data_IF_546336252264
#
_entry.id   IF_546336252264
#
_cell.length_a   1.000
_cell.length_b   1.000
_cell.length_c   1.000
_cell.angle_alpha   90.00
_cell.angle_beta   90.00
_cell.angle_gamma   90.00
#
_symmetry.space_group_name_H-M   'P 1'
#
loop_
_entity.id
_entity.type
_entity.pdbx_description
1 polymer ?
#
# COMPACT_ATOMS: atom_id res chain seq x y z
N UNK A 1 85.38 -2.28 -66.02
CA UNK A 1 84.45 -1.71 -66.96
C UNK A 1 83.37 -2.70 -66.68
N UNK A 2 82.75 -1.59 -66.99
CA UNK A 2 81.13 -1.90 -67.12
C UNK A 2 80.45 -1.64 -65.85
N UNK A 3 79.92 -0.55 -65.71
CA UNK A 3 78.63 0.54 -64.60
C UNK A 3 77.32 -0.75 -64.62
N UNK A 4 76.98 -0.63 -63.71
CA UNK A 4 76.08 -1.14 -63.76
C UNK A 4 75.19 -0.39 -62.58
N UNK A 5 74.30 0.63 -63.00
CA UNK A 5 73.66 1.47 -62.69
C UNK A 5 72.00 0.83 -62.16
N UNK A 6 72.10 0.55 -61.38
CA UNK A 6 70.65 0.72 -60.43
C UNK A 6 69.43 1.26 -60.77
N UNK A 7 68.13 1.51 -60.73
CA UNK A 7 68.14 2.63 -61.42
C UNK A 7 66.99 2.36 -60.04
N UNK A 8 66.59 2.58 -58.90
CA UNK A 8 65.82 2.87 -57.29
C UNK A 8 64.33 3.32 -58.30
N UNK A 9 63.19 2.51 -58.40
CA UNK A 9 61.84 3.18 -58.95
C UNK A 9 61.36 3.17 -57.61
N UNK A 10 61.26 4.68 -57.67
CA UNK A 10 60.76 5.66 -56.60
C UNK A 10 59.14 5.89 -56.57
N UNK A 11 58.51 4.21 -55.59
CA UNK A 11 57.37 4.24 -55.46
C UNK A 11 56.77 5.63 -54.89
N UNK A 12 56.15 6.15 -55.80
CA UNK A 12 55.13 7.27 -55.45
C UNK A 12 53.48 6.61 -54.97
N UNK A 13 53.72 6.39 -53.16
CA UNK A 13 52.50 5.93 -52.55
C UNK A 13 52.23 7.80 -52.82
N UNK A 14 50.71 7.26 -52.90
CA UNK A 14 49.48 8.29 -53.12
C UNK A 14 49.20 8.62 -51.45
N UNK A 15 49.77 9.40 -51.07
CA UNK A 15 49.16 10.03 -49.73
C UNK A 15 48.00 10.62 -49.91
N UNK A 16 47.03 9.74 -49.47
CA UNK A 16 45.40 10.08 -48.97
C UNK A 16 45.61 11.40 -48.30
N UNK A 17 44.85 12.29 -48.73
CA UNK A 17 44.94 13.69 -47.92
C UNK A 17 44.33 13.31 -46.39
N UNK A 18 45.11 13.83 -45.70
CA UNK A 18 44.49 14.20 -44.25
C UNK A 18 43.14 14.12 -43.69
N UNK A 19 42.60 15.00 -44.25
CA UNK A 19 40.98 15.19 -44.33
C UNK A 19 40.38 14.03 -44.75
N UNK A 20 40.88 13.34 -46.02
CA UNK A 20 39.87 11.88 -45.81
C UNK A 20 39.69 10.82 -44.89
N UNK A 21 41.16 10.67 -44.13
CA UNK A 21 41.41 10.19 -43.29
C UNK A 21 40.50 10.63 -41.97
N UNK A 22 40.53 11.56 -41.55
CA UNK A 22 39.74 12.21 -40.45
C UNK A 22 38.64 11.89 -40.70
N UNK A 23 37.62 11.78 -42.38
CA UNK A 23 36.01 11.85 -42.55
C UNK A 23 35.49 10.17 -42.34
N UNK A 24 36.53 9.76 -42.61
CA UNK A 24 36.57 8.07 -42.02
C UNK A 24 36.52 7.68 -40.89
N UNK A 25 37.43 8.40 -40.34
CA UNK A 25 37.65 8.32 -38.75
C UNK A 25 36.19 9.00 -38.12
N UNK A 26 35.74 9.75 -38.74
CA UNK A 26 34.37 10.52 -37.82
C UNK A 26 33.41 9.72 -38.31
N UNK A 27 33.18 8.98 -39.27
CA UNK A 27 32.20 8.26 -39.49
C UNK A 27 32.22 6.79 -39.07
N UNK A 28 33.11 6.24 -38.57
CA UNK A 28 33.45 5.10 -37.89
C UNK A 28 33.02 5.23 -36.80
N UNK A 29 33.15 6.43 -35.97
CA UNK A 29 33.14 6.44 -34.68
C UNK A 29 31.64 7.12 -34.59
N UNK A 30 30.73 7.48 -35.74
CA UNK A 30 29.29 8.01 -35.25
C UNK A 30 28.75 6.44 -35.55
N UNK A 31 29.41 5.16 -36.42
CA UNK A 31 28.42 4.11 -36.89
C UNK A 31 28.72 3.22 -35.63
N UNK A 32 30.64 3.28 -34.86
CA UNK A 32 29.97 2.69 -33.67
C UNK A 32 28.74 2.83 -31.93
N UNK A 33 29.23 4.67 -32.27
CA UNK A 33 28.36 5.09 -31.34
C UNK A 33 26.97 5.21 -31.57
N UNK A 34 26.48 4.56 -32.70
CA UNK A 34 24.93 4.05 -33.18
C UNK A 34 24.90 2.70 -33.25
N UNK A 35 25.99 2.14 -33.63
CA UNK A 35 26.32 0.48 -32.95
C UNK A 35 25.96 0.42 -31.36
N UNK A 36 26.59 1.45 -30.55
CA UNK A 36 26.30 0.60 -29.76
C UNK A 36 25.27 1.21 -28.74
N UNK A 37 24.37 2.40 -29.29
CA UNK A 37 22.66 2.74 -28.71
C UNK A 37 21.79 1.65 -29.80
N UNK A 38 22.48 1.28 -30.71
CA UNK A 38 21.45 0.00 -31.01
C UNK A 38 20.87 -1.54 -30.01
N UNK A 39 22.13 -2.03 -29.27
CA UNK A 39 22.84 -2.91 -28.68
C UNK A 39 21.93 -2.94 -27.45
N UNK A 40 20.75 -2.16 -27.17
CA UNK A 40 20.19 -2.69 -25.76
C UNK A 40 19.45 -3.65 -26.75
N UNK A 41 19.73 -4.95 -26.46
CA UNK A 41 18.92 -6.12 -27.13
C UNK A 41 17.34 -6.20 -26.36
N UNK A 42 16.53 -6.57 -27.85
CA UNK A 42 15.10 -6.57 -26.90
C UNK A 42 14.57 -7.51 -25.21
N UNK A 43 15.53 -8.28 -25.77
CA UNK A 43 15.72 -9.44 -24.48
C UNK A 43 15.96 -8.25 -23.03
N UNK A 44 16.77 -7.82 -22.89
CA UNK A 44 16.65 -6.77 -21.70
C UNK A 44 16.16 -6.00 -21.52
N UNK A 45 15.41 -5.02 -22.96
CA UNK A 45 14.71 -4.15 -22.34
C UNK A 45 13.32 -4.88 -21.94
N UNK A 46 12.95 -6.30 -22.30
CA UNK A 46 12.03 -7.07 -21.98
C UNK A 46 12.29 -7.43 -20.10
N UNK A 47 13.22 -7.96 -19.66
CA UNK A 47 13.31 -8.38 -18.58
C UNK A 47 13.68 -6.62 -17.57
N UNK A 48 13.67 -5.29 -17.81
CA UNK A 48 13.90 -4.42 -16.98
C UNK A 48 12.14 -4.31 -16.99
N UNK A 49 11.52 -4.31 -18.12
CA UNK A 49 9.70 -3.84 -17.83
C UNK A 49 9.00 -4.88 -17.03
N UNK A 50 9.69 -6.16 -17.14
CA UNK A 50 9.66 -7.65 -16.15
C UNK A 50 9.35 -7.39 -14.69
N UNK A 51 11.00 -6.57 -14.83
CA UNK A 51 11.33 -6.20 -12.87
C UNK A 51 10.21 -5.24 -12.63
N UNK A 52 10.31 -3.72 -13.91
CA UNK A 52 9.29 -2.67 -13.52
C UNK A 52 8.08 -3.26 -12.83
N UNK A 53 7.45 -4.41 -13.23
CA UNK A 53 6.16 -4.54 -13.15
C UNK A 53 6.05 -4.88 -11.82
N UNK A 54 7.14 -5.72 -11.40
CA UNK A 54 7.11 -7.25 -10.68
C UNK A 54 7.73 -6.10 -9.40
N UNK A 55 8.21 -4.84 -9.58
CA UNK A 55 8.42 -3.90 -8.71
C UNK A 55 7.22 -3.02 -8.25
N UNK A 56 6.64 -2.57 -8.85
CA UNK A 56 5.49 -1.55 -9.17
C UNK A 56 4.20 -2.79 -8.34
N UNK A 57 3.97 -3.56 -8.63
CA UNK A 57 3.04 -4.89 -7.76
C UNK A 57 3.64 -4.83 -6.60
N UNK A 58 4.62 -5.08 -5.92
CA UNK A 58 5.41 -5.12 -4.92
C UNK A 58 4.99 -4.15 -3.85
N UNK A 59 5.36 -2.73 -4.73
CA UNK A 59 5.17 -1.44 -4.46
C UNK A 59 3.70 -1.31 -3.89
N UNK A 60 2.53 -1.42 -4.87
CA UNK A 60 1.56 -1.18 -4.42
C UNK A 60 0.68 -2.41 -3.57
N UNK A 61 1.28 -3.86 -3.17
CA UNK A 61 0.80 -4.76 -1.88
C UNK A 61 1.45 -3.71 -0.82
N UNK A 62 2.22 -3.82 -0.90
CA UNK A 62 3.05 -2.85 0.82
C UNK A 62 2.46 -1.58 0.75
N UNK A 63 1.82 -0.83 0.14
CA UNK A 63 0.79 0.24 0.00
C UNK A 63 -0.20 -0.21 0.56
N UNK A 64 -0.83 -1.25 0.05
CA UNK A 64 -2.24 -1.47 0.23
C UNK A 64 -2.04 -2.29 1.73
N UNK A 65 -1.00 -3.13 2.07
CA UNK A 65 -1.01 -3.36 3.52
C UNK A 65 -0.85 -2.31 4.64
N UNK A 66 0.09 -0.93 4.16
CA UNK A 66 0.22 -0.10 4.80
C UNK A 66 -1.31 0.77 5.39
N UNK A 67 -2.03 1.14 4.32
CA UNK A 67 -3.45 1.54 4.26
C UNK A 67 -4.40 0.65 5.36
N UNK A 68 -3.97 -0.92 5.15
CA UNK A 68 -5.03 -1.34 6.08
C UNK A 68 -4.08 -1.86 7.60
N UNK A 69 -2.86 -1.18 7.74
CA UNK A 69 -2.54 -1.32 9.33
C UNK A 69 -2.25 -0.28 9.56
N UNK A 70 -2.21 0.66 8.67
CA UNK A 70 -2.59 2.20 9.37
C UNK A 70 -3.68 2.96 9.15
N UNK A 71 -4.50 2.31 10.09
CA UNK A 71 -6.08 2.44 10.08
C UNK A 71 -6.48 4.09 11.01
N UNK A 72 -6.52 5.13 10.20
CA UNK A 72 -7.36 6.72 11.11
C UNK A 72 -8.47 6.11 12.06
N UNK A 73 -8.22 6.77 13.24
CA UNK A 73 -9.61 6.90 13.87
C UNK A 73 -9.52 8.30 13.29
N UNK A 74 -11.33 8.16 12.71
CA UNK A 74 -12.16 9.07 12.36
C UNK A 74 -12.61 10.07 13.57
N UNK A 75 -13.02 9.64 14.64
CA UNK A 75 -13.89 10.14 15.54
C UNK A 75 -13.36 9.29 17.31
N UNK A 76 -13.17 10.08 18.34
CA UNK A 76 -13.77 9.48 19.24
C UNK A 76 -14.75 9.84 20.11
N UNK A 77 -16.06 9.21 20.75
CA UNK A 77 -16.90 9.89 20.91
C UNK A 77 -17.61 8.84 22.44
N UNK A 78 -18.61 9.31 23.18
CA UNK A 78 -19.40 8.60 24.08
C UNK A 78 -21.03 8.47 23.78
N UNK A 79 -21.06 7.10 24.12
CA UNK A 79 -22.27 7.04 24.66
C UNK A 79 -23.44 6.30 25.54
N UNK A 80 -24.36 7.09 26.11
CA UNK A 80 -24.75 6.57 27.40
C UNK A 80 -25.81 5.85 27.02
N UNK A 81 -26.28 4.82 27.57
CA UNK A 81 -27.44 4.10 27.11
C UNK A 81 -27.27 2.78 28.21
N UNK A 82 -27.98 1.81 27.43
CA UNK A 82 -28.44 0.26 28.49
C UNK A 82 -27.56 -0.44 27.66
N UNK A 83 -27.05 -1.47 28.19
CA UNK A 83 -26.63 -2.63 27.19
C UNK A 83 -27.48 -3.56 27.11
N UNK A 84 -27.57 -3.94 25.75
CA UNK A 84 -28.89 -5.33 25.47
C UNK A 84 -28.31 -6.67 25.49
N UNK A 85 -26.79 -6.66 24.75
CA UNK A 85 -26.22 -7.90 24.61
C UNK A 85 -24.50 -7.72 24.21
N UNK A 86 -23.93 -8.40 24.67
CA UNK A 86 -22.61 -8.98 24.33
C UNK A 86 -22.54 -10.35 23.99
N UNK A 87 -22.17 -10.72 22.25
CA UNK A 87 -21.88 -11.65 22.38
C UNK A 87 -20.39 -12.00 21.23
N UNK A 88 -19.69 -13.24 21.74
CA UNK A 88 -18.63 -13.47 20.99
C UNK A 88 -18.94 -14.13 19.58
N UNK A 89 -18.59 -13.07 18.22
CA UNK A 89 -18.75 -13.50 16.92
C UNK A 89 -17.59 -14.13 15.93
N UNK A 90 -17.97 -14.52 15.06
CA UNK A 90 -16.68 -14.92 13.68
C UNK A 90 -16.53 -16.03 13.72
N UNK A 91 -15.87 -16.75 12.68
CA UNK A 91 -15.48 -17.61 12.27
C UNK A 91 -13.82 -18.28 12.77
N UNK A 92 -12.99 -17.03 11.67
CA UNK A 92 -11.56 -17.12 11.94
C UNK A 92 -11.24 -15.86 13.04
N UNK A 93 -11.86 -14.94 12.84
CA UNK A 93 -11.37 -14.45 13.85
C UNK A 93 -12.63 -13.75 14.87
N UNK A 94 -12.24 -14.35 15.64
CA UNK A 94 -13.33 -14.37 17.33
C UNK A 94 -13.33 -12.87 17.72
N UNK A 95 -14.45 -11.68 17.90
CA UNK A 95 -14.46 -10.78 18.20
C UNK A 95 -15.62 -10.90 19.41
N UNK A 96 -15.77 -9.64 20.29
CA UNK A 96 -16.92 -9.70 20.93
C UNK A 96 -17.93 -8.23 20.45
N UNK A 97 -18.67 -8.59 20.32
CA UNK A 97 -19.87 -7.34 19.50
C UNK A 97 -20.89 -7.32 20.27
N UNK A 98 -20.88 -5.79 20.85
CA UNK A 98 -21.61 -5.51 21.61
C UNK A 98 -23.22 -4.13 21.30
N UNK A 99 -24.47 -4.88 21.67
CA UNK A 99 -25.42 -3.73 21.19
C UNK A 99 -25.80 -3.14 22.47
N UNK A 100 -25.92 -1.91 22.48
CA UNK A 100 -26.78 -1.18 23.09
C UNK A 100 -27.60 0.03 22.68
N UNK A 101 -28.60 0.26 23.78
CA UNK A 101 -29.91 0.93 23.07
C UNK A 101 -29.40 2.25 23.84
N UNK A 102 -28.83 3.82 22.95
CA UNK A 102 -28.53 4.32 23.52
C UNK A 102 -29.93 5.66 24.04
N UNK A 103 -29.74 6.24 24.94
CA UNK A 103 -30.86 7.35 25.06
C UNK A 103 -30.66 8.83 24.62
N UNK A 104 -29.61 8.87 23.41
CA UNK A 104 -29.45 10.32 22.60
C UNK A 104 -30.54 10.14 21.82
N UNK A 105 -30.81 8.80 20.82
CA UNK A 105 -31.90 8.47 19.93
C UNK A 105 -33.03 8.41 20.02
N UNK A 106 -33.71 8.91 21.39
CA UNK A 106 -34.92 8.87 22.05
C UNK A 106 -36.05 9.70 21.63
N UNK A 107 -35.20 10.69 21.44
CA UNK A 107 -35.67 12.63 21.10
C UNK A 107 -35.94 12.32 19.55
N UNK A 108 -36.01 11.44 18.77
CA UNK A 108 -36.20 11.88 17.34
C UNK A 108 -37.33 10.74 17.07
N UNK A 109 -38.43 11.32 17.13
CA UNK A 109 -39.68 10.65 16.96
C UNK A 109 -39.70 9.89 15.74
N UNK A 110 -39.22 10.19 14.60
CA UNK A 110 -39.01 10.05 13.09
C UNK A 110 -37.61 8.82 12.99
N UNK A 111 -37.11 8.15 13.37
CA UNK A 111 -36.07 7.34 13.12
C UNK A 111 -36.20 5.94 14.09
N UNK A 112 -37.44 5.77 14.95
CA UNK A 112 -37.71 4.42 15.52
C UNK A 112 -37.47 3.00 14.88
N UNK A 113 -36.24 3.33 13.66
CA UNK A 113 -35.70 2.18 13.00
C UNK A 113 -34.76 1.61 13.28
N UNK A 114 -33.74 1.90 14.17
CA UNK A 114 -32.55 0.93 15.16
C UNK A 114 -31.97 2.16 15.98
N UNK A 115 -32.32 2.48 16.93
CA UNK A 115 -31.48 2.73 18.34
C UNK A 115 -30.46 2.04 18.48
N UNK A 116 -30.15 1.04 17.98
CA UNK A 116 -29.35 0.17 18.29
C UNK A 116 -28.18 0.32 18.30
N UNK A 117 -27.69 0.88 19.18
CA UNK A 117 -25.68 1.31 18.98
C UNK A 117 -25.19 -0.03 18.88
N UNK A 118 -24.17 -0.82 17.64
CA UNK A 118 -23.68 -1.60 17.41
C UNK A 118 -22.12 -1.29 18.17
N UNK A 119 -21.38 -2.19 18.22
CA UNK A 119 -20.67 -1.57 18.60
C UNK A 119 -19.10 -3.46 18.98
N UNK A 120 -18.14 -3.36 18.48
CA UNK A 120 -17.24 -4.34 18.90
C UNK A 120 -16.27 -4.07 19.93
N UNK A 121 -16.05 -4.25 20.70
CA UNK A 121 -15.26 -4.54 21.84
C UNK A 121 -13.46 -4.66 21.76
N UNK A 122 -12.49 -3.92 21.64
CA UNK A 122 -11.16 -3.92 21.72
C UNK A 122 -10.32 -5.15 22.40
N UNK A 123 -10.96 -5.18 23.72
CA UNK A 123 -10.27 -6.21 24.36
C UNK A 123 -10.81 -7.30 24.99
N UNK A 124 -10.94 -8.45 25.46
CA UNK A 124 -11.41 -9.71 26.32
C UNK A 124 -11.77 -9.06 27.44
N UNK A 125 -10.83 -8.32 27.96
CA UNK A 125 -10.86 -8.36 29.54
C UNK A 125 -12.40 -6.90 29.53
N UNK A 126 -12.14 -6.23 28.97
CA UNK A 126 -13.24 -5.14 28.42
C UNK A 126 -14.43 -5.85 28.34
N UNK A 127 -14.84 -6.66 27.71
CA UNK A 127 -16.22 -7.46 27.06
C UNK A 127 -16.27 -8.22 28.31
N UNK A 128 -15.27 -8.96 28.84
CA UNK A 128 -16.05 -10.02 30.04
C UNK A 128 -17.05 -8.83 31.24
N UNK A 129 -15.97 -7.87 31.44
CA UNK A 129 -16.60 -6.66 32.37
C UNK A 129 -17.80 -6.01 31.89
N UNK A 130 -18.09 -5.82 30.54
CA UNK A 130 -19.37 -5.22 30.42
C UNK A 130 -20.48 -6.44 29.94
N UNK A 131 -20.71 -7.89 30.13
CA UNK A 131 -21.07 -8.84 30.26
C UNK A 131 -21.87 -9.20 31.83
N UNK A 132 -20.71 -8.58 32.45
CA UNK A 132 -20.80 -8.60 33.84
C UNK A 132 -21.96 -7.49 34.30
N UNK A 133 -21.66 -5.95 33.41
CA UNK A 133 -22.44 -4.87 33.52
C UNK A 133 -24.10 -5.50 33.09
N UNK A 134 -23.66 -6.03 32.10
CA UNK A 134 -25.00 -6.05 31.35
C UNK A 134 -26.06 -6.93 32.55
N UNK A 135 -25.85 -7.83 33.09
CA UNK A 135 -26.57 -8.82 34.14
C UNK A 135 -27.29 -7.24 35.21
N UNK A 136 -26.48 -6.80 35.15
CA UNK A 136 -26.84 -5.66 36.35
C UNK A 136 -28.55 -4.20 36.14
N UNK A 137 -28.46 -4.67 34.57
CA UNK A 137 -29.73 -3.98 33.83
C UNK A 137 -29.05 -2.20 34.22
N UNK A 138 -28.11 -1.66 34.60
CA UNK A 138 -27.69 -0.17 35.01
C UNK A 138 -27.82 0.51 33.23
N UNK A 139 -27.52 2.11 33.41
CA UNK A 139 -27.00 2.83 32.66
C UNK A 139 -25.43 2.58 32.67
N UNK A 140 -25.02 2.48 31.35
CA UNK A 140 -23.71 2.83 31.65
C UNK A 140 -22.99 3.41 29.80
N UNK A 141 -21.63 4.04 30.53
CA UNK A 141 -21.40 5.14 29.51
C UNK A 141 -20.58 4.17 28.28
N UNK A 142 -20.34 3.87 26.96
CA UNK A 142 -19.45 3.41 26.42
C UNK A 142 -18.28 4.22 25.87
N UNK A 143 -17.42 4.15 25.90
CA UNK A 143 -16.37 5.16 25.54
C UNK A 143 -15.74 4.24 23.92
N UNK A 144 -16.18 4.66 22.37
CA UNK A 144 -15.33 4.69 21.77
C UNK A 144 -15.26 5.33 20.29
N UNK A 145 -14.27 4.40 19.84
CA UNK A 145 -13.13 4.78 18.54
C UNK A 145 -14.17 4.27 17.78
N UNK A 146 -13.81 5.48 16.58
CA UNK A 146 -15.07 5.32 15.16
C UNK A 146 -13.75 5.25 13.94
N UNK A 147 -13.84 3.88 13.13
CA UNK A 147 -12.83 3.79 12.35
C UNK A 147 -13.67 4.09 10.54
N UNK A 148 -13.27 4.55 9.70
CA UNK A 148 -13.67 4.33 8.56
C UNK A 148 -14.01 3.37 7.64
N UNK A 149 -13.16 1.96 8.18
CA UNK A 149 -13.59 0.33 8.02
C UNK A 149 -13.54 -0.24 8.90
N UNK A 150 -14.42 -1.38 9.23
CA UNK A 150 -14.46 -2.38 9.57
C UNK A 150 -13.05 -3.45 9.48
N UNK A 151 -12.23 -3.91 10.31
CA UNK A 151 -11.08 -4.56 9.97
C UNK A 151 -11.50 -6.36 10.71
N UNK A 152 -11.90 -7.58 10.07
CA UNK A 152 -12.33 -8.73 10.72
C UNK A 152 -11.65 -9.01 12.02
N UNK A 153 -10.54 -8.80 11.82
CA UNK A 153 -10.27 -9.24 13.43
C UNK A 153 -9.85 -8.11 14.21
N UNK A 154 -10.24 -7.01 13.89
CA UNK A 154 -10.63 -6.38 15.19
C UNK A 154 -12.27 -6.06 15.43
N UNK A 155 -12.97 -6.37 14.34
CA UNK A 155 -14.47 -6.63 14.87
C UNK A 155 -15.39 -6.20 13.55
N UNK A 156 -16.52 -6.48 13.31
CA UNK A 156 -17.44 -6.23 12.50
C UNK A 156 -18.04 -5.05 12.23
N UNK A 157 -17.95 -4.28 13.89
CA UNK A 157 -18.66 -2.58 13.61
C UNK A 157 -17.33 -1.66 13.45
N UNK A 158 -17.70 -0.78 12.74
CA UNK A 158 -16.64 0.74 12.69
C UNK A 158 -16.72 1.22 14.02
N UNK A 159 -17.56 1.12 15.22
CA UNK A 159 -17.00 1.61 16.44
C UNK A 159 -16.77 0.66 17.09
N UNK A 160 -15.50 0.50 17.68
CA UNK A 160 -14.83 0.13 18.67
C UNK A 160 -14.59 0.50 20.26
N UNK A 161 -14.92 -0.37 21.11
CA UNK A 161 -15.52 0.19 22.62
C UNK A 161 -14.05 -0.20 22.97
N UNK A 162 -13.26 1.23 24.05
CA UNK A 162 -12.40 1.40 24.17
C UNK A 162 -12.34 1.26 25.84
N UNK A 163 -13.50 1.51 26.38
CA UNK A 163 -13.68 1.90 27.80
C UNK A 163 -15.23 1.98 28.36
N UNK A 164 -15.35 1.57 29.33
CA UNK A 164 -16.87 1.49 30.02
C UNK A 164 -16.98 2.23 31.30
N UNK A 165 -18.13 2.95 31.60
CA UNK A 165 -18.16 3.78 32.49
C UNK A 165 -19.35 3.38 33.30
N UNK A 166 -19.67 2.84 34.89
CA UNK A 166 -20.80 2.71 35.49
C UNK A 166 -21.57 3.97 35.63
N UNK A 167 -22.94 4.46 36.00
CA UNK A 167 -23.38 5.11 36.73
C UNK A 167 -24.27 4.85 37.67
#
# INVERSE_FOLDING_TARGET
MSDNKLEYDYFDGDEVPAEEQQEESAEEREDREMEELEVVSPRDRYRDVVYAIIGATVALLAFLAWLLFYHPVVSEAQATGRLMKVECRGMVFKTFEGEMVSEQYVTDTIKRQSNDFLFSVETDSLSYRMMMLQNRGKKLTVVYKRYILPLPWRGSSKCIATGVIEH
#
